data_IF_719791938749
#
_entry.id   IF_719791938749
#
_cell.length_a   1.000
_cell.length_b   1.000
_cell.length_c   1.000
_cell.angle_alpha   90.00
_cell.angle_beta   90.00
_cell.angle_gamma   90.00
#
_symmetry.space_group_name_H-M   'P 1'
#
loop_
_entity.id
_entity.type
_entity.pdbx_description
1 polymer ?
#
# COMPACT_ATOMS: atom_id res chain seq x y z
N UNK A 1 -15.91 26.77 -24.43
CA UNK A 1 -14.89 26.44 -25.53
C UNK A 1 -14.40 28.25 -25.69
N UNK A 2 -13.22 28.17 -26.08
CA UNK A 2 -12.93 29.64 -26.03
C UNK A 2 -11.35 29.16 -27.25
N UNK A 3 -11.91 29.74 -28.64
CA UNK A 3 -10.80 29.70 -29.63
C UNK A 3 -9.55 29.97 -29.19
N UNK A 4 -8.71 29.10 -29.70
CA UNK A 4 -7.26 30.10 -29.38
C UNK A 4 -7.08 30.78 -30.62
N UNK A 5 -6.12 31.98 -30.83
CA UNK A 5 -5.83 32.75 -31.95
C UNK A 5 -4.22 32.29 -32.86
N UNK A 6 -4.66 31.38 -33.75
CA UNK A 6 -3.52 31.26 -34.56
C UNK A 6 -2.45 32.04 -35.29
N UNK A 7 -1.80 32.98 -34.43
CA UNK A 7 -0.31 33.60 -34.64
C UNK A 7 0.56 32.69 -34.07
N UNK A 8 0.86 31.33 -34.60
CA UNK A 8 1.78 30.22 -34.15
C UNK A 8 3.15 31.18 -33.58
N UNK A 9 3.80 30.74 -32.96
CA UNK A 9 5.00 30.08 -32.52
C UNK A 9 5.36 29.03 -33.59
N UNK A 10 6.40 29.34 -34.70
CA UNK A 10 6.73 28.36 -35.61
C UNK A 10 7.28 27.35 -35.32
N UNK A 11 6.44 26.22 -34.36
CA UNK A 11 6.95 25.28 -33.77
C UNK A 11 7.53 24.20 -35.24
N UNK A 12 8.73 24.43 -35.29
CA UNK A 12 9.03 22.93 -35.94
C UNK A 12 9.09 21.63 -35.67
N UNK A 13 8.14 20.73 -36.29
CA UNK A 13 8.73 19.97 -35.77
C UNK A 13 9.52 18.69 -35.85
N UNK A 14 10.22 17.92 -34.81
CA UNK A 14 11.11 16.72 -34.86
C UNK A 14 11.30 16.54 -35.89
N UNK A 15 11.94 15.98 -36.62
CA UNK A 15 12.62 15.18 -38.22
C UNK A 15 12.79 13.93 -38.09
N UNK A 16 11.26 13.19 -38.23
CA UNK A 16 11.18 11.59 -38.35
C UNK A 16 11.87 11.08 -38.79
N UNK A 17 12.82 11.02 -39.76
CA UNK A 17 13.66 10.47 -40.69
C UNK A 17 15.04 10.53 -40.45
N UNK A 18 15.84 11.13 -38.96
CA UNK A 18 16.56 11.52 -38.49
C UNK A 18 16.65 10.30 -37.45
N UNK A 19 18.05 9.18 -37.46
CA UNK A 19 18.22 7.77 -36.76
C UNK A 19 18.30 8.10 -35.65
N UNK A 20 17.24 7.97 -34.75
CA UNK A 20 17.67 8.12 -33.19
C UNK A 20 17.56 6.82 -32.52
N UNK A 21 18.21 6.13 -31.72
CA UNK A 21 18.66 5.36 -30.68
C UNK A 21 16.88 5.31 -30.43
N UNK A 22 15.94 6.29 -29.72
CA UNK A 22 15.08 6.47 -29.26
C UNK A 22 13.56 6.02 -29.93
N UNK A 23 12.74 5.03 -29.49
CA UNK A 23 11.39 5.11 -30.32
C UNK A 23 10.68 6.82 -29.94
N UNK A 24 9.67 7.19 -30.79
CA UNK A 24 8.86 7.97 -30.75
C UNK A 24 8.18 8.29 -29.93
N UNK A 25 7.97 6.56 -29.38
CA UNK A 25 6.58 6.71 -28.17
C UNK A 25 7.41 6.19 -26.94
N UNK A 26 8.89 6.39 -26.99
CA UNK A 26 9.43 6.45 -25.49
C UNK A 26 8.48 7.05 -24.47
N UNK A 27 9.28 6.70 -22.84
CA UNK A 27 8.47 7.87 -22.11
C UNK A 27 10.12 9.05 -21.87
N UNK A 28 9.93 10.02 -21.73
CA UNK A 28 10.66 10.83 -21.12
C UNK A 28 11.84 10.30 -20.35
N UNK A 29 11.89 9.38 -19.79
CA UNK A 29 12.79 8.95 -18.71
C UNK A 29 14.42 8.19 -19.55
N UNK A 30 14.03 7.35 -20.13
CA UNK A 30 15.37 6.69 -21.03
C UNK A 30 16.06 8.03 -21.29
N UNK A 31 15.52 9.50 -22.20
CA UNK A 31 15.83 10.11 -22.40
C UNK A 31 17.20 10.98 -21.64
N UNK A 32 16.74 11.25 -20.20
CA UNK A 32 17.29 11.59 -19.46
C UNK A 32 18.49 10.55 -18.82
N UNK A 33 18.40 9.58 -18.80
CA UNK A 33 18.99 8.43 -18.04
C UNK A 33 20.38 8.51 -19.25
N UNK A 34 20.20 8.63 -20.52
CA UNK A 34 20.94 8.71 -20.96
C UNK A 34 21.57 9.91 -22.12
N UNK A 35 21.72 10.77 -20.95
CA UNK A 35 21.44 12.68 -21.50
C UNK A 35 21.22 12.69 -22.68
N UNK A 36 20.86 12.06 -23.49
CA UNK A 36 20.44 12.99 -24.62
C UNK A 36 21.04 12.61 -25.70
N UNK A 37 21.99 11.63 -25.48
CA UNK A 37 23.36 11.37 -26.36
C UNK A 37 22.60 10.01 -27.45
N UNK A 38 22.53 10.98 -28.67
CA UNK A 38 21.73 9.76 -30.08
C UNK A 38 23.04 8.87 -30.28
N UNK A 39 24.38 9.17 -30.31
CA UNK A 39 25.57 8.42 -30.75
C UNK A 39 26.99 8.68 -30.11
N UNK A 40 27.83 7.69 -29.82
CA UNK A 40 28.99 7.84 -29.12
C UNK A 40 29.99 8.30 -30.51
N UNK A 41 31.17 9.53 -30.75
CA UNK A 41 31.81 8.96 -31.98
C UNK A 41 32.96 9.04 -30.94
N UNK A 42 33.99 7.82 -30.52
CA UNK A 42 35.14 7.49 -30.22
C UNK A 42 36.31 7.52 -30.81
N UNK A 43 37.03 9.04 -31.03
CA UNK A 43 38.54 8.91 -31.77
C UNK A 43 39.66 8.39 -30.58
N UNK A 44 39.72 7.20 -30.71
CA UNK A 44 41.21 6.85 -30.13
C UNK A 44 42.10 6.57 -31.34
N UNK A 45 43.78 7.56 -30.67
CA UNK A 45 44.76 7.42 -31.87
C UNK A 45 46.30 6.80 -30.82
N UNK A 46 46.38 5.65 -31.23
CA UNK A 46 47.46 4.61 -30.35
C UNK A 46 48.24 5.20 -30.96
N UNK A 47 49.07 5.89 -32.09
CA UNK A 47 50.07 6.42 -32.36
C UNK A 47 50.48 7.96 -31.76
N UNK A 48 49.54 8.28 -31.56
CA UNK A 48 50.07 9.81 -30.47
C UNK A 48 49.97 9.39 -28.89
N UNK A 49 49.78 8.69 -28.77
CA UNK A 49 50.03 7.69 -27.06
C UNK A 49 51.64 7.06 -27.21
N UNK A 50 52.06 6.78 -28.04
CA UNK A 50 53.27 6.04 -28.26
C UNK A 50 54.33 7.52 -28.55
N UNK A 51 53.93 7.89 -29.39
CA UNK A 51 55.02 9.56 -29.12
C UNK A 51 55.34 10.01 -28.19
N UNK A 52 54.30 10.46 -27.38
CA UNK A 52 54.41 11.31 -26.81
C UNK A 52 55.02 10.28 -25.06
N UNK A 53 54.94 8.93 -25.31
CA UNK A 53 55.56 8.17 -23.97
C UNK A 53 57.03 7.41 -24.58
N UNK A 54 57.91 8.23 -25.36
CA UNK A 54 59.62 6.97 -26.24
C UNK A 54 60.09 8.16 -25.22
N UNK A 55 60.95 7.54 -24.29
CA UNK A 55 62.15 8.47 -23.88
C UNK A 55 63.00 8.30 -24.38
N UNK A 56 63.73 9.52 -25.03
CA UNK A 56 64.55 9.72 -25.89
C UNK A 56 66.31 9.10 -25.92
N UNK A 57 66.78 9.16 -24.63
CA UNK A 57 67.67 8.15 -23.65
C UNK A 57 67.01 7.89 -22.75
N UNK A 58 67.76 6.50 -22.10
CA UNK A 58 67.94 5.72 -20.87
C UNK A 58 69.46 5.59 -20.96
N UNK A 59 69.69 5.94 -20.27
CA UNK A 59 71.12 5.94 -18.39
C UNK A 59 70.80 4.34 -17.49
N UNK A 60 71.67 3.73 -17.95
CA UNK A 60 71.45 2.99 -16.62
C UNK A 60 72.78 3.25 -15.23
N UNK A 61 72.11 3.15 -14.34
CA UNK A 61 73.42 3.06 -13.05
C UNK A 61 73.43 1.26 -12.90
N UNK A 62 74.43 1.11 -12.83
CA UNK A 62 74.38 -0.29 -12.02
C UNK A 62 74.76 -0.32 -10.79
N UNK A 63 73.52 -0.32 -9.99
CA UNK A 63 73.70 -0.66 -8.36
C UNK A 63 73.75 -2.34 -8.20
N UNK A 64 74.88 -2.64 -7.29
CA UNK A 64 74.88 -4.16 -7.15
C UNK A 64 73.06 -4.61 -6.31
N UNK A 65 72.73 -5.43 -6.37
CA UNK A 65 71.78 -6.36 -5.95
C UNK A 65 71.89 -7.32 -5.26
N UNK A 66 71.42 -6.42 -3.81
CA UNK A 66 71.33 -7.27 -2.52
C UNK A 66 70.00 -8.31 -3.20
N UNK A 67 70.32 -9.22 -3.89
CA UNK A 67 69.12 -10.42 -3.72
C UNK A 67 68.44 -11.09 -2.80
N UNK A 68 69.06 -11.24 -1.36
CA UNK A 68 68.75 -11.61 -0.59
C UNK A 68 67.70 -10.51 0.30
N UNK A 69 67.76 -9.14 -0.19
CA UNK A 69 66.98 -8.45 0.80
C UNK A 69 65.55 -8.17 -0.61
N UNK A 70 65.89 -8.35 -1.66
CA UNK A 70 65.22 -8.08 -2.59
C UNK A 70 63.77 -9.61 -2.58
N UNK A 71 64.31 -10.64 -2.39
CA UNK A 71 63.46 -11.82 -2.29
C UNK A 71 62.60 -11.86 -0.79
N UNK A 72 63.47 -10.48 0.55
CA UNK A 72 62.85 -10.86 1.92
C UNK A 72 61.64 -9.68 1.62
N UNK A 73 61.74 -8.90 0.61
CA UNK A 73 60.83 -7.92 0.60
C UNK A 73 59.69 -8.25 -0.33
N UNK A 74 59.66 -9.26 -0.95
CA UNK A 74 58.94 -9.77 -2.54
C UNK A 74 58.18 -10.58 -1.53
N UNK A 75 58.63 -11.35 -0.27
CA UNK A 75 58.02 -12.45 0.58
C UNK A 75 56.84 -11.75 1.63
N UNK A 76 57.54 -10.21 2.03
CA UNK A 76 56.99 -9.59 2.84
C UNK A 76 56.02 -9.00 1.94
N UNK A 77 56.07 -8.71 0.93
CA UNK A 77 55.01 -7.79 0.25
C UNK A 77 53.85 -8.91 -0.37
N UNK A 78 54.11 -10.33 -0.88
CA UNK A 78 53.65 -11.28 -1.12
C UNK A 78 52.10 -11.38 0.03
N UNK A 79 53.17 -11.91 1.63
CA UNK A 79 52.29 -12.45 2.83
C UNK A 79 51.32 -11.26 2.96
N UNK A 80 51.62 -9.33 3.28
CA UNK A 80 51.09 -9.05 3.16
C UNK A 80 49.60 -8.41 2.81
N UNK A 81 49.94 -8.55 1.10
CA UNK A 81 49.06 -8.42 0.25
C UNK A 81 48.22 -9.13 0.28
N UNK A 82 48.70 -10.70 0.18
CA UNK A 82 47.71 -12.00 0.43
C UNK A 82 46.68 -11.67 1.74
N UNK A 83 47.08 -11.17 2.33
CA UNK A 83 46.47 -10.91 4.22
C UNK A 83 45.49 -9.91 3.89
N UNK A 84 45.61 -8.77 3.21
CA UNK A 84 44.94 -7.66 2.62
C UNK A 84 43.49 -8.01 1.96
N UNK A 85 44.37 -9.08 0.93
CA UNK A 85 43.18 -9.15 -0.08
C UNK A 85 42.30 -10.22 0.18
N UNK A 86 42.92 -11.44 1.36
CA UNK A 86 41.87 -12.42 2.19
C UNK A 86 40.92 -11.66 2.57
N UNK A 87 41.69 -10.65 3.90
CA UNK A 87 40.40 -9.94 4.34
C UNK A 87 39.59 -8.97 3.98
N UNK A 88 39.35 -8.33 2.17
CA UNK A 88 39.06 -7.99 1.67
C UNK A 88 37.48 -8.84 1.04
N UNK A 89 38.39 -9.88 0.57
CA UNK A 89 37.34 -11.10 -0.81
C UNK A 89 36.75 -11.98 0.37
N UNK A 90 37.06 -12.75 1.58
CA UNK A 90 36.65 -13.22 2.62
C UNK A 90 35.20 -12.94 2.79
N UNK A 91 34.76 -12.10 3.60
CA UNK A 91 33.62 -11.11 4.22
C UNK A 91 32.80 -11.24 2.73
N UNK A 92 32.38 -10.82 1.69
CA UNK A 92 31.72 -11.40 0.56
C UNK A 92 31.39 -12.54 0.28
N UNK A 93 32.59 -13.09 0.31
CA UNK A 93 32.47 -14.62 -0.27
C UNK A 93 31.54 -15.02 0.47
N UNK A 94 31.61 -15.17 2.34
CA UNK A 94 31.14 -15.85 2.82
C UNK A 94 29.64 -15.46 3.02
N UNK A 95 29.50 -14.25 3.04
CA UNK A 95 27.91 -13.73 2.82
C UNK A 95 27.20 -14.48 1.71
N UNK A 96 28.06 -14.61 0.36
CA UNK A 96 27.58 -15.27 -0.56
C UNK A 96 27.13 -16.75 -0.40
N UNK A 97 27.67 -17.57 0.52
CA UNK A 97 27.47 -18.94 0.78
C UNK A 97 26.85 -19.28 1.84
N UNK A 98 26.31 -17.67 2.52
CA UNK A 98 26.17 -18.81 4.01
C UNK A 98 24.93 -17.83 3.99
N UNK A 99 24.16 -17.38 3.18
CA UNK A 99 22.67 -16.47 3.01
C UNK A 99 21.89 -17.70 2.35
N UNK A 100 20.90 -17.94 2.86
CA UNK A 100 19.54 -18.55 2.48
C UNK A 100 18.36 -17.80 2.53
N UNK A 101 17.76 -17.85 1.61
CA UNK A 101 16.25 -17.33 1.38
C UNK A 101 15.56 -17.46 2.14
N UNK A 102 14.61 -17.13 2.76
CA UNK A 102 13.12 -17.39 3.78
C UNK A 102 12.31 -18.48 2.83
N UNK A 103 12.11 -18.20 1.72
CA UNK A 103 11.35 -19.57 0.79
C UNK A 103 11.57 -20.32 0.83
N UNK A 104 12.74 -20.90 0.64
CA UNK A 104 13.69 -21.99 1.08
C UNK A 104 13.12 -23.08 2.35
N UNK A 105 12.74 -22.12 3.18
CA UNK A 105 12.51 -22.31 4.68
C UNK A 105 11.02 -22.45 5.33
N UNK A 106 10.78 -21.13 4.68
CA UNK A 106 9.48 -20.76 5.23
C UNK A 106 8.06 -20.80 3.99
N UNK A 107 6.63 -21.03 4.14
CA UNK A 107 6.27 -20.86 3.36
C UNK A 107 4.49 -20.12 4.05
N UNK A 108 3.88 -19.16 3.51
CA UNK A 108 2.85 -18.28 3.98
C UNK A 108 1.67 -19.10 3.47
N UNK A 109 0.82 -18.89 4.08
CA UNK A 109 -0.53 -19.12 3.25
C UNK A 109 -1.82 -18.67 4.18
N UNK A 110 -2.21 -17.32 3.97
CA UNK A 110 -2.91 -16.52 5.48
C UNK A 110 -4.47 -17.29 5.25
N UNK A 111 -5.36 -17.54 5.91
CA UNK A 111 -6.88 -17.65 5.73
C UNK A 111 -6.88 -16.31 6.38
N UNK A 112 -7.96 -15.90 5.70
CA UNK A 112 -8.67 -14.57 5.86
C UNK A 112 -10.39 -14.47 6.74
N UNK A 113 -10.61 -14.12 7.10
CA UNK A 113 -11.88 -14.15 7.88
C UNK A 113 -13.09 -14.38 6.37
N UNK A 114 -13.99 -14.62 6.92
CA UNK A 114 -15.01 -14.98 5.72
C UNK A 114 -15.88 -14.01 5.06
N UNK A 115 -15.89 -12.51 6.22
CA UNK A 115 -16.50 -11.51 5.79
C UNK A 115 -15.52 -11.29 4.24
N UNK A 116 -14.58 -10.82 3.74
CA UNK A 116 -13.51 -11.06 2.77
C UNK A 116 -14.22 -11.57 1.20
N UNK A 117 -14.83 -12.74 1.54
CA UNK A 117 -15.18 -13.33 0.73
C UNK A 117 -16.81 -13.33 0.53
N UNK A 118 -17.44 -12.75 0.83
CA UNK A 118 -19.06 -12.77 0.96
C UNK A 118 -19.58 -11.83 0.43
N UNK A 119 -21.21 -12.38 -0.14
CA UNK A 119 -21.82 -10.83 -0.88
C UNK A 119 -21.29 -9.90 -0.14
N UNK A 120 -21.35 -8.82 0.96
CA UNK A 120 -20.90 -8.26 1.41
C UNK A 120 -20.19 -7.09 0.70
N UNK A 121 -19.06 -8.03 0.23
CA UNK A 121 -17.75 -7.37 -0.74
C UNK A 121 -18.41 -6.92 -1.80
N UNK A 122 -19.08 -7.71 -2.40
CA UNK A 122 -19.66 -7.95 -3.69
C UNK A 122 -19.68 -6.44 -4.51
N UNK A 123 -19.67 -6.02 -5.57
CA UNK A 123 -20.48 -5.12 -6.35
C UNK A 123 -21.65 -5.00 -6.26
N UNK A 124 -22.35 -6.12 -6.53
CA UNK A 124 -23.63 -6.31 -6.60
C UNK A 124 -24.68 -5.61 -5.64
N UNK A 125 -23.86 -6.27 -4.26
CA UNK A 125 -24.10 -5.58 -3.09
C UNK A 125 -24.53 -4.30 -2.73
N UNK A 126 -23.23 -3.28 -2.88
CA UNK A 126 -23.55 -2.06 -2.13
C UNK A 126 -23.32 -1.24 -3.62
N UNK A 127 -23.83 -1.68 -4.70
CA UNK A 127 -24.32 -1.20 -6.76
C UNK A 127 -25.93 -0.66 -6.07
N UNK A 128 -26.80 -1.96 -5.27
CA UNK A 128 -28.04 -2.17 -5.14
C UNK A 128 -28.50 -1.25 -4.14
N UNK A 129 -27.47 -0.81 -3.24
CA UNK A 129 -27.59 -0.10 -2.00
C UNK A 129 -27.52 1.51 -2.11
N UNK A 130 -27.32 2.26 -3.34
CA UNK A 130 -27.04 3.02 -3.99
C UNK A 130 -28.01 3.77 -4.85
N UNK A 131 -28.51 2.43 -5.53
CA UNK A 131 -29.49 2.97 -6.84
C UNK A 131 -30.82 3.84 -6.59
N UNK A 132 -30.83 4.41 -5.38
CA UNK A 132 -32.52 4.72 -4.85
C UNK A 132 -32.47 6.71 -4.45
N UNK A 133 -31.58 7.10 -5.12
CA UNK A 133 -31.71 8.44 -5.07
C UNK A 133 -32.86 9.54 -4.45
N UNK A 134 -33.86 9.13 -5.00
CA UNK A 134 -35.12 9.64 -5.45
C UNK A 134 -35.74 10.62 -3.43
N UNK A 135 -35.29 10.32 -2.62
CA UNK A 135 -36.00 11.23 -1.06
C UNK A 135 -34.90 11.06 -0.27
N UNK A 136 -35.24 12.10 0.37
CA UNK A 136 -34.20 12.57 1.38
C UNK A 136 -34.10 12.09 2.79
N UNK A 137 -35.03 11.04 2.88
CA UNK A 137 -34.95 9.80 3.72
C UNK A 137 -34.31 8.31 3.24
N UNK A 138 -33.00 8.21 2.49
CA UNK A 138 -31.98 7.47 1.56
C UNK A 138 -30.86 7.81 2.10
N UNK A 139 -30.25 8.64 3.10
CA UNK A 139 -28.98 9.24 3.08
C UNK A 139 -27.96 7.87 4.07
N UNK A 140 -28.85 7.43 5.22
CA UNK A 140 -28.30 6.78 5.88
C UNK A 140 -27.96 5.26 5.14
N UNK A 141 -29.13 5.09 3.92
CA UNK A 141 -28.82 3.82 3.26
C UNK A 141 -27.49 4.32 1.93
N UNK A 142 -27.52 5.36 1.44
CA UNK A 142 -26.33 5.64 0.70
C UNK A 142 -24.76 5.45 1.59
N UNK A 143 -24.96 6.30 2.63
CA UNK A 143 -24.05 6.00 3.82
C UNK A 143 -23.34 4.35 3.92
N UNK A 144 -24.59 3.16 4.20
CA UNK A 144 -24.39 2.29 4.06
C UNK A 144 -23.68 1.85 3.07
N UNK A 145 -24.17 1.88 1.82
CA UNK A 145 -23.84 1.72 0.38
C UNK A 145 -21.99 2.04 0.45
N UNK A 146 -21.77 3.02 0.77
CA UNK A 146 -20.17 3.38 0.94
C UNK A 146 -19.21 2.57 1.91
N UNK A 147 -20.18 2.45 3.20
CA UNK A 147 -19.61 1.31 3.97
C UNK A 147 -18.84 0.13 3.48
N UNK A 148 -19.83 -0.56 3.12
CA UNK A 148 -20.12 -1.66 2.38
C UNK A 148 -18.60 -1.64 1.07
N UNK A 149 -18.66 -0.87 0.41
CA UNK A 149 -18.01 -0.49 -0.80
C UNK A 149 -16.32 -0.14 0.06
N UNK A 150 -16.37 0.41 1.08
CA UNK A 150 -15.06 0.46 1.99
C UNK A 150 -14.31 -0.87 2.59
N UNK A 151 -15.49 -1.33 3.27
CA UNK A 151 -15.25 -2.74 3.67
C UNK A 151 -14.95 -3.99 2.69
N UNK A 152 -14.99 -3.93 1.15
CA UNK A 152 -14.49 -4.65 0.34
C UNK A 152 -13.41 -3.94 -0.23
N UNK A 153 -13.09 -2.93 -0.15
CA UNK A 153 -11.46 -2.20 -0.45
C UNK A 153 -10.89 -2.27 0.76
N UNK A 154 -11.30 -2.64 2.12
CA UNK A 154 -10.03 -2.85 2.94
C UNK A 154 -9.49 -3.94 2.88
N UNK A 155 -10.73 -5.17 2.53
CA UNK A 155 -10.69 -6.69 1.99
C UNK A 155 -9.39 -6.66 1.15
N UNK A 156 -9.48 -5.73 -0.11
CA UNK A 156 -8.52 -6.22 -1.09
C UNK A 156 -7.25 -5.49 -0.57
N UNK A 157 -7.24 -4.02 -0.53
CA UNK A 157 -6.14 -3.85 0.45
C UNK A 157 -5.43 -4.66 1.52
N UNK A 158 -5.83 -5.34 2.46
CA UNK A 158 -5.61 -6.18 3.04
C UNK A 158 -4.82 -7.46 2.39
N UNK A 159 -5.30 -8.11 1.47
CA UNK A 159 -4.84 -8.89 0.99
C UNK A 159 -3.78 -8.60 0.33
N UNK A 160 -3.67 -7.46 -0.59
CA UNK A 160 -2.71 -7.18 -1.26
C UNK A 160 -1.21 -6.89 -0.13
N UNK A 161 -1.52 -5.63 0.97
CA UNK A 161 -0.57 -5.66 1.31
C UNK A 161 -0.10 -6.73 2.43
N UNK A 162 -1.24 -7.70 2.24
CA UNK A 162 -0.09 -9.34 2.75
C UNK A 162 1.27 -9.88 1.91
N UNK A 163 -0.02 -10.16 0.37
CA UNK A 163 1.31 -10.47 -0.79
C UNK A 163 2.59 -9.79 -0.82
N UNK A 164 2.42 -8.31 -0.75
CA UNK A 164 3.36 -7.29 -1.09
C UNK A 164 4.37 -7.82 0.14
N UNK A 165 4.24 -7.66 1.61
CA UNK A 165 4.87 -7.89 2.21
C UNK A 165 5.28 -9.84 2.55
N UNK A 166 4.85 -10.37 1.93
CA UNK A 166 4.92 -12.07 1.70
C UNK A 166 6.08 -11.70 0.71
N UNK A 167 6.28 -11.47 -0.76
CA UNK A 167 7.16 -11.45 -1.75
C UNK A 167 8.18 -10.20 -1.18
N UNK A 168 8.40 -9.19 -0.32
CA UNK A 168 9.72 -8.82 -0.03
C UNK A 168 9.91 -9.78 1.35
N UNK A 169 9.40 -10.46 2.08
CA UNK A 169 9.73 -11.06 3.39
C UNK A 169 10.30 -12.30 2.82
N UNK A 170 9.79 -13.04 1.99
CA UNK A 170 10.24 -14.20 1.41
C UNK A 170 11.81 -14.42 0.63
N UNK A 171 11.76 -13.04 -0.38
CA UNK A 171 13.20 -13.11 -0.56
C UNK A 171 14.44 -12.02 -0.11
N UNK A 172 14.25 -12.06 1.34
CA UNK A 172 14.89 -11.98 2.63
C UNK A 172 15.69 -12.87 2.31
N UNK A 173 17.21 -12.78 2.94
CA UNK A 173 18.24 -14.01 3.54
C UNK A 173 18.49 -14.17 4.93
N UNK A 174 18.18 -15.14 5.55
CA UNK A 174 19.44 -15.22 6.68
C UNK A 174 20.36 -15.66 6.23
N UNK A 175 21.55 -14.72 7.00
CA UNK A 175 22.74 -14.84 7.12
C UNK A 175 23.19 -15.53 8.46
N UNK A 176 24.15 -16.35 8.41
CA UNK A 176 24.90 -17.23 9.77
C UNK A 176 26.39 -17.16 9.26
N UNK A 177 27.38 -16.99 10.14
CA UNK A 177 28.73 -17.03 10.07
C UNK A 177 29.09 -18.42 10.10
N UNK A 178 28.24 -19.67 10.76
CA UNK A 178 28.54 -20.94 10.79
C UNK A 178 26.70 -21.70 10.92
N UNK A 179 27.24 -23.03 10.66
CA UNK A 179 25.68 -23.88 10.85
C UNK A 179 25.28 -23.36 11.94
N UNK A 180 23.95 -23.23 12.45
CA UNK A 180 23.44 -23.08 13.23
C UNK A 180 22.78 -24.38 13.99
N UNK A 181 23.05 -24.61 15.15
CA UNK A 181 22.01 -25.56 15.87
C UNK A 181 20.25 -26.07 15.32
N UNK A 182 19.90 -27.15 15.48
CA UNK A 182 18.16 -26.46 15.36
C UNK A 182 17.27 -26.09 16.48
N UNK A 183 18.13 -26.01 17.50
CA UNK A 183 17.14 -24.88 18.76
C UNK A 183 17.22 -23.65 18.30
N UNK A 184 18.44 -23.42 17.94
CA UNK A 184 19.04 -21.73 17.37
C UNK A 184 18.12 -21.48 16.04
N UNK A 185 17.91 -22.14 14.90
CA UNK A 185 17.53 -22.04 14.17
C UNK A 185 15.77 -21.81 14.14
N UNK A 186 15.00 -22.52 15.16
CA UNK A 186 13.79 -22.89 15.59
C UNK A 186 13.18 -21.41 16.11
N UNK A 187 14.29 -20.95 17.47
CA UNK A 187 14.24 -19.79 17.39
C UNK A 187 14.30 -19.13 16.90
N UNK A 188 15.22 -18.66 15.89
CA UNK A 188 15.33 -17.63 14.82
C UNK A 188 13.77 -17.72 13.73
N UNK A 189 13.75 -18.72 13.09
CA UNK A 189 12.56 -18.60 12.87
C UNK A 189 11.15 -17.91 13.37
N UNK A 190 10.88 -18.30 14.57
CA UNK A 190 9.96 -18.52 15.27
C UNK A 190 10.18 -16.71 15.46
N UNK A 191 10.96 -15.96 16.13
CA UNK A 191 11.20 -14.57 16.17
C UNK A 191 11.17 -14.12 14.40
N UNK A 192 11.41 -14.48 13.39
CA UNK A 192 10.97 -13.91 12.29
C UNK A 192 9.31 -14.20 12.00
N UNK A 193 8.96 -15.48 12.42
CA UNK A 193 7.38 -15.38 12.17
C UNK A 193 6.74 -14.32 12.96
N UNK A 194 6.84 -14.45 13.86
CA UNK A 194 6.39 -13.37 15.36
C UNK A 194 6.91 -11.31 14.45
N UNK A 195 8.02 -11.39 14.16
CA UNK A 195 8.24 -9.97 13.44
C UNK A 195 7.19 -9.67 12.30
N UNK A 196 7.46 -10.62 11.03
CA UNK A 196 6.34 -10.68 10.42
C UNK A 196 4.82 -10.17 10.46
N UNK A 197 4.23 -11.20 11.19
CA UNK A 197 2.88 -11.33 11.82
C UNK A 197 2.68 -9.99 12.48
N UNK A 198 3.54 -9.21 13.44
CA UNK A 198 3.29 -8.06 14.05
C UNK A 198 3.46 -6.75 13.31
N UNK A 199 4.29 -6.79 12.42
CA UNK A 199 5.01 -5.59 11.57
C UNK A 199 3.54 -5.50 10.68
N UNK A 200 3.32 -6.24 9.54
CA UNK A 200 2.33 -6.10 8.84
C UNK A 200 0.90 -5.74 8.65
N UNK A 201 0.25 -6.28 10.06
CA UNK A 201 -0.61 -5.57 10.51
C UNK A 201 -0.62 -3.86 10.92
N UNK A 202 0.62 -3.74 11.54
CA UNK A 202 1.05 -2.50 11.93
C UNK A 202 1.52 -1.28 10.96
N UNK A 203 1.53 -1.86 9.68
CA UNK A 203 2.19 -0.89 8.61
C UNK A 203 0.74 -0.64 8.02
N UNK A 204 0.32 -1.51 7.64
CA UNK A 204 -1.36 -1.70 7.07
C UNK A 204 -2.26 -0.31 7.81
N UNK A 205 -2.59 -0.56 9.13
CA UNK A 205 -2.78 0.10 10.53
C UNK A 205 -2.34 1.16 10.46
N UNK A 206 -1.42 1.53 10.33
CA UNK A 206 -0.64 2.72 10.22
C UNK A 206 -0.85 4.00 8.42
N UNK A 207 -0.92 3.14 7.73
CA UNK A 207 -1.67 3.36 6.55
C UNK A 207 -2.71 4.29 6.45
N UNK A 208 -4.13 3.19 7.01
CA UNK A 208 -5.29 3.78 7.19
C UNK A 208 -5.52 4.74 8.07
N UNK A 209 -4.81 4.70 9.39
CA UNK A 209 -4.63 6.01 10.25
C UNK A 209 -4.46 7.30 9.59
N UNK A 210 -3.34 6.93 8.77
CA UNK A 210 -2.41 8.34 7.80
C UNK A 210 -3.66 9.25 6.95
N UNK A 211 -4.30 7.84 6.45
CA UNK A 211 -5.50 8.62 5.02
C UNK A 211 -6.44 8.79 5.70
N UNK A 212 -7.12 8.22 7.32
CA UNK A 212 -8.15 9.05 7.99
C UNK A 212 -7.84 10.60 8.73
N UNK A 213 -6.64 10.05 9.21
CA UNK A 213 -5.69 11.87 9.78
C UNK A 213 -5.88 12.79 8.86
N UNK A 214 -5.66 12.73 7.17
CA UNK A 214 -6.02 13.52 6.06
C UNK A 214 -6.88 14.01 5.54
N UNK A 215 -8.03 13.27 5.75
CA UNK A 215 -9.47 13.71 5.02
C UNK A 215 -9.90 14.94 6.61
N UNK A 216 -9.70 14.24 7.98
CA UNK A 216 -10.07 15.60 8.70
C UNK A 216 -8.73 16.92 8.74
N UNK A 217 -7.73 16.76 8.65
CA UNK A 217 -6.75 17.88 8.54
C UNK A 217 -7.39 18.92 7.59
N UNK A 218 -7.34 18.22 6.51
CA UNK A 218 -7.71 18.92 5.06
C UNK A 218 -8.87 19.28 4.91
N UNK A 219 -10.05 19.17 5.78
CA UNK A 219 -11.70 19.25 5.88
C UNK A 219 -12.00 19.14 4.33
N UNK A 220 -11.55 17.53 3.65
CA UNK A 220 -11.95 17.20 2.66
C UNK A 220 -13.78 16.56 2.75
N UNK A 221 -14.52 17.00 2.00
CA UNK A 221 -16.08 16.58 2.20
C UNK A 221 -16.60 15.49 1.82
N UNK A 222 -16.97 14.13 2.45
CA UNK A 222 -17.48 12.86 1.73
C UNK A 222 -18.33 13.43 0.94
N UNK A 223 -19.31 12.56 0.35
CA UNK A 223 -20.38 12.62 -0.38
C UNK A 223 -21.75 12.66 0.62
N UNK A 224 -22.23 11.81 1.35
CA UNK A 224 -22.86 12.04 2.19
C UNK A 224 -22.73 13.20 3.68
N UNK A 225 -22.02 13.86 3.24
CA UNK A 225 -21.45 15.05 4.23
C UNK A 225 -21.78 14.77 5.66
N UNK A 226 -21.37 13.50 6.12
CA UNK A 226 -21.19 12.91 7.18
C UNK A 226 -20.17 13.67 8.19
N UNK A 227 -19.31 14.39 7.58
CA UNK A 227 -18.24 14.82 8.34
C UNK A 227 -17.88 16.37 7.96
N UNK A 228 -18.44 17.01 7.04
CA UNK A 228 -18.59 18.48 6.91
C UNK A 228 -19.57 18.92 6.05
N UNK A 229 -19.79 20.29 6.05
CA UNK A 229 -21.28 20.62 5.01
C UNK A 229 -20.89 21.41 4.58
N UNK A 230 -21.69 21.84 3.31
CA UNK A 230 -21.48 23.10 2.51
C UNK A 230 -22.32 24.14 3.37
N UNK A 231 -21.53 25.23 3.76
CA UNK A 231 -22.74 26.79 4.03
C UNK A 231 -22.51 27.85 3.48
N UNK A 232 -24.06 27.36 2.88
CA UNK A 232 -24.03 28.67 1.79
C UNK A 232 -24.76 30.41 2.80
N UNK A 233 -24.06 31.26 2.82
CA UNK A 233 -24.07 32.58 3.18
C UNK A 233 -24.01 33.51 2.09
N UNK A 234 -25.40 34.42 2.34
CA UNK A 234 -25.32 35.56 1.71
C UNK A 234 -24.78 37.22 1.86
N UNK A 235 -23.55 37.57 1.61
CA UNK A 235 -22.89 38.82 1.83
C UNK A 235 -23.42 39.72 1.13
N UNK A 236 -23.79 40.96 1.29
CA UNK A 236 -24.11 42.28 0.67
C UNK A 236 -24.37 42.19 -0.52
N UNK A 237 -23.41 41.66 -1.32
CA UNK A 237 -23.59 41.27 -3.10
C UNK A 237 -23.31 39.87 -3.88
N UNK A 238 -22.50 39.22 -2.87
CA UNK A 238 -21.74 37.68 -2.98
C UNK A 238 -22.54 36.68 -2.33
N UNK A 239 -22.31 35.34 -2.36
CA UNK A 239 -22.34 33.99 -1.92
C UNK A 239 -21.27 33.58 -1.77
N UNK A 240 -21.13 33.62 0.02
CA UNK A 240 -19.86 32.80 0.38
C UNK A 240 -20.34 31.41 0.65
N UNK A 241 -19.16 30.30 0.43
CA UNK A 241 -19.30 28.87 0.38
C UNK A 241 -18.42 28.58 1.58
N UNK A 242 -18.76 28.10 2.87
CA UNK A 242 -17.53 27.55 3.73
C UNK A 242 -18.41 26.17 3.76
N UNK A 243 -16.77 25.51 4.52
CA UNK A 243 -16.95 24.29 4.93
C UNK A 243 -17.36 24.55 6.48
N UNK A 244 -18.53 24.06 6.69
CA UNK A 244 -18.68 23.85 8.58
C UNK A 244 -18.73 22.34 9.06
N UNK A 245 -18.01 21.98 10.04
CA UNK A 245 -17.74 20.82 10.38
C UNK A 245 -19.55 20.26 11.18
N UNK A 246 -19.60 19.07 11.03
CA UNK A 246 -20.97 18.34 11.45
C UNK A 246 -20.92 18.22 12.70
N UNK A 247 -22.54 18.71 13.91
CA UNK A 247 -22.27 18.28 15.01
C UNK A 247 -23.09 17.22 15.18
N UNK A 248 -23.05 17.20 16.03
CA UNK A 248 -23.94 16.24 16.95
C UNK A 248 -25.10 16.50 17.22
N UNK A 249 -26.81 16.17 16.95
CA UNK A 249 -27.56 16.36 17.41
C UNK A 249 -27.62 16.30 19.13
N UNK A 250 -27.83 17.31 19.57
CA UNK A 250 -27.77 17.97 21.21
C UNK A 250 -26.33 17.50 21.90
N UNK A 251 -25.35 17.73 21.41
CA UNK A 251 -24.00 17.48 22.20
C UNK A 251 -23.01 18.51 21.56
N UNK A 252 -22.18 19.15 22.36
CA UNK A 252 -20.89 19.75 21.84
C UNK A 252 -20.25 19.09 21.09
N UNK A 253 -19.88 18.11 20.04
CA UNK A 253 -19.58 17.16 19.61
C UNK A 253 -19.35 17.07 18.03
N UNK A 254 -18.22 17.34 17.84
CA UNK A 254 -17.99 17.71 16.12
C UNK A 254 -17.27 16.69 15.62
N UNK A 255 -17.43 16.79 13.92
CA UNK A 255 -15.97 15.41 13.43
C UNK A 255 -14.79 15.88 13.46
N UNK A 256 -14.92 17.84 14.07
CA UNK A 256 -13.54 17.71 14.29
C UNK A 256 -12.78 17.64 15.42
N UNK A 257 -13.38 17.64 16.68
CA UNK A 257 -13.07 17.61 17.88
C UNK A 257 -13.05 16.20 18.75
N UNK A 258 -14.00 15.60 18.28
CA UNK A 258 -14.59 14.16 18.87
C UNK A 258 -14.82 12.84 18.08
N UNK A 259 -14.08 12.62 17.35
CA UNK A 259 -14.42 11.97 16.13
C UNK A 259 -15.27 10.31 16.54
N UNK A 260 -13.85 9.78 17.69
CA UNK A 260 -13.90 8.19 18.17
C UNK A 260 -15.61 8.97 19.35
N UNK A 261 -16.03 9.60 19.25
CA UNK A 261 -17.52 9.96 20.57
C UNK A 261 -18.65 10.39 19.33
N UNK A 262 -17.98 10.54 17.98
CA UNK A 262 -18.98 11.01 16.92
C UNK A 262 -19.47 9.17 16.60
N UNK A 263 -20.44 9.04 17.04
CA UNK A 263 -21.22 7.33 16.56
C UNK A 263 -22.46 7.67 17.02
N UNK A 264 -23.48 7.39 16.06
CA UNK A 264 -24.64 6.89 16.07
C UNK A 264 -24.93 5.31 15.70
N UNK A 265 -26.11 4.88 15.86
CA UNK A 265 -26.97 3.76 15.43
C UNK A 265 -27.51 4.13 13.81
N UNK A 266 -27.30 2.92 12.98
CA UNK A 266 -27.70 3.49 11.87
C UNK A 266 -29.13 3.09 11.56
N UNK A 267 -30.02 3.59 11.15
CA UNK A 267 -31.80 3.42 11.40
C UNK A 267 -31.92 2.82 9.59
N UNK A 268 -32.98 2.29 9.76
CA UNK A 268 -33.40 2.07 7.96
C UNK A 268 -34.44 2.61 8.42
N UNK A 269 -35.76 3.50 7.16
CA UNK A 269 -37.23 3.65 7.37
C UNK A 269 -37.18 3.23 6.06
N UNK A 270 -38.20 1.93 6.11
CA UNK A 270 -38.82 1.00 5.36
C UNK A 270 -40.96 1.52 5.54
N UNK A 271 -41.38 2.71 4.50
CA UNK A 271 -42.77 3.03 4.54
C UNK A 271 -43.12 3.71 6.05
N UNK A 272 -42.60 3.95 6.50
CA UNK A 272 -42.72 4.77 8.09
C UNK A 272 -42.70 4.16 9.39
N UNK A 273 -41.63 2.85 8.75
CA UNK A 273 -41.21 1.84 9.77
C UNK A 273 -39.58 2.41 9.88
N UNK A 274 -39.42 2.73 11.37
CA UNK A 274 -37.75 2.68 11.47
C UNK A 274 -37.07 1.46 12.23
N UNK A 275 -36.11 0.94 11.42
CA UNK A 275 -35.64 -0.35 11.82
C UNK A 275 -34.34 -0.60 12.15
N UNK A 276 -33.67 -0.08 13.83
CA UNK A 276 -32.52 -0.41 13.80
C UNK A 276 -31.64 -1.26 13.21
N UNK A 277 -30.28 -0.99 12.38
CA UNK A 277 -29.81 -2.10 12.04
C UNK A 277 -28.42 -2.76 13.71
N UNK A 278 -28.64 -3.95 14.29
CA UNK A 278 -27.73 -4.41 15.02
C UNK A 278 -26.57 -4.04 14.93
N UNK A 279 -25.11 -3.56 15.37
CA UNK A 279 -24.32 -3.76 15.09
C UNK A 279 -23.50 -2.29 14.06
N UNK A 280 -24.38 -1.88 13.41
CA UNK A 280 -24.17 -0.94 12.20
C UNK A 280 -24.05 0.80 12.97
N UNK A 281 -22.85 1.00 12.37
CA UNK A 281 -22.92 2.63 13.09
C UNK A 281 -22.67 3.71 11.82
N UNK A 282 -22.66 4.85 11.94
CA UNK A 282 -22.68 5.74 11.29
C UNK A 282 -21.44 6.65 12.19
N UNK A 283 -20.27 6.79 11.63
CA UNK A 283 -19.40 7.77 11.92
C UNK A 283 -19.12 9.22 11.03
N UNK A 284 -18.08 10.20 11.62
CA UNK A 284 -18.09 11.45 10.65
C UNK A 284 -17.47 10.63 9.76
N UNK A 285 -16.70 9.46 9.28
CA UNK A 285 -16.21 9.18 7.87
C UNK A 285 -16.77 7.75 7.88
N UNK A 286 -17.05 7.23 6.49
CA UNK A 286 -17.90 6.05 6.35
C UNK A 286 -16.65 5.44 6.65
N UNK A 287 -15.49 5.39 6.46
CA UNK A 287 -14.64 4.27 7.28
C UNK A 287 -14.62 4.18 8.66
N UNK A 288 -14.78 5.26 9.43
CA UNK A 288 -15.04 5.07 11.08
C UNK A 288 -16.17 4.49 11.44
N UNK A 289 -17.90 4.78 10.42
CA UNK A 289 -18.52 3.99 10.64
C UNK A 289 -18.49 2.85 10.47
N UNK A 290 -17.59 2.10 9.40
CA UNK A 290 -17.47 0.44 9.25
C UNK A 290 -16.57 0.03 10.51
N UNK A 291 -15.42 0.86 10.57
CA UNK A 291 -14.79 -0.09 11.75
C UNK A 291 -15.58 0.27 12.81
N UNK A 292 -16.00 1.19 13.95
CA UNK A 292 -16.95 0.98 14.46
C UNK A 292 -18.33 0.17 14.86
N UNK A 293 -18.42 -0.42 13.24
CA UNK A 293 -19.68 -1.61 13.39
C UNK A 293 -18.86 -2.72 13.45
N UNK A 294 -19.97 -3.89 14.12
CA UNK A 294 -19.79 -4.63 14.63
C UNK A 294 -20.18 -6.02 13.60
N UNK A 295 -19.91 -7.22 13.31
CA UNK A 295 -20.98 -8.26 12.53
C UNK A 295 -22.25 -8.68 12.67
N UNK A 296 -22.47 -8.16 14.03
CA UNK A 296 -24.12 -8.41 13.88
C UNK A 296 -25.07 -8.62 12.96
N UNK A 297 -25.22 -7.51 12.69
CA UNK A 297 -26.38 -7.92 11.14
C UNK A 297 -25.90 -8.82 9.96
N UNK A 298 -24.33 -9.17 9.90
CA UNK A 298 -24.19 -9.66 8.71
C UNK A 298 -23.96 -10.91 8.91
N UNK A 299 -24.32 -11.69 10.27
CA UNK A 299 -24.81 -13.10 10.42
C UNK A 299 -26.26 -13.27 10.33
N UNK A 300 -27.24 -11.94 10.52
CA UNK A 300 -28.71 -12.09 11.15
C UNK A 300 -29.46 -12.08 9.66
N UNK A 301 -29.83 -13.05 9.32
CA UNK A 301 -31.42 -12.75 8.00
C UNK A 301 -32.16 -12.09 8.08
N UNK A 302 -32.85 -11.58 9.10
CA UNK A 302 -33.73 -10.82 9.11
C UNK A 302 -33.11 -9.36 8.84
N UNK A 303 -32.04 -8.64 9.73
CA UNK A 303 -31.28 -7.77 9.67
C UNK A 303 -30.46 -7.53 7.61
N UNK A 304 -30.26 -8.68 7.85
CA UNK A 304 -29.79 -8.72 5.87
C UNK A 304 -31.30 -8.18 5.31
N UNK A 305 -32.75 -9.14 4.97
CA UNK A 305 -33.91 -9.21 4.78
C UNK A 305 -34.19 -7.62 5.06
N UNK A 306 -34.49 -7.08 6.10
CA UNK A 306 -34.87 -5.62 6.18
C UNK A 306 -33.91 -4.51 5.26
N UNK A 307 -32.70 -4.36 4.95
CA UNK A 307 -31.84 -3.95 3.82
C UNK A 307 -32.49 -3.86 2.71
N UNK A 308 -32.68 -5.23 2.23
CA UNK A 308 -33.52 -5.78 1.14
C UNK A 308 -34.83 -5.09 0.48
N UNK A 309 -35.42 -5.36 1.59
CA UNK A 309 -37.11 -4.99 1.50
C UNK A 309 -37.27 -3.40 1.23
N UNK A 310 -36.50 -2.68 1.49
CA UNK A 310 -36.47 -1.25 1.08
C UNK A 310 -36.28 -1.20 -0.21
N UNK A 311 -35.22 -1.56 -0.46
CA UNK A 311 -34.67 -1.25 -1.75
C UNK A 311 -35.20 -1.70 -2.78
N UNK A 312 -36.07 -3.25 -2.65
CA UNK A 312 -37.30 -3.95 -3.74
C UNK A 312 -38.00 -3.03 -4.00
N UNK A 313 -38.83 -1.75 -3.45
CA UNK A 313 -39.80 -1.07 -4.02
C UNK A 313 -39.52 -0.44 -5.48
N UNK A 314 -38.48 -0.61 -6.29
CA UNK A 314 -38.26 0.10 -7.41
C UNK A 314 -37.42 -0.58 -8.65
N UNK A 315 -37.09 -1.64 -7.88
CA UNK A 315 -35.88 -2.51 -9.16
C UNK A 315 -36.88 -3.50 -8.97
N UNK A 316 -36.78 -4.65 -10.26
CA UNK A 316 -37.31 -5.81 -10.64
C UNK A 316 -36.43 -6.82 -10.33
N UNK A 317 -35.14 -6.70 -9.81
CA UNK A 317 -34.09 -7.72 -9.55
C UNK A 317 -33.76 -7.69 -8.16
N UNK A 318 -34.51 -8.05 -7.23
CA UNK A 318 -33.88 -7.89 -5.72
C UNK A 318 -32.59 -8.81 -5.61
N UNK A 319 -30.91 -8.38 -5.12
CA UNK A 319 -30.00 -9.12 -4.75
C UNK A 319 -29.89 -9.22 -3.30
N UNK A 320 -30.29 -10.49 -2.50
CA UNK A 320 -30.25 -10.51 -0.99
C UNK A 320 -28.77 -11.20 -0.74
N UNK A 321 -28.00 -10.32 0.00
CA UNK A 321 -26.78 -11.06 0.65
C UNK A 321 -26.77 -11.97 1.19
N UNK A 322 -26.52 -13.39 1.15
CA UNK A 322 -26.14 -14.77 2.08
C UNK A 322 -25.40 -13.97 3.27
N UNK A 323 -26.33 -14.22 4.68
CA UNK A 323 -25.66 -14.64 6.17
C UNK A 323 -24.28 -15.14 6.17
N UNK A 324 -23.27 -14.50 6.84
CA UNK A 324 -22.10 -14.76 7.34
C UNK A 324 -22.49 -16.61 8.11
N UNK A 325 -21.43 -17.37 7.39
CA UNK A 325 -21.94 -18.60 8.27
C UNK A 325 -21.44 -18.80 9.62
N UNK A 326 -21.95 -18.86 10.69
CA UNK A 326 -21.70 -18.78 12.08
C UNK A 326 -20.78 -19.94 12.23
N UNK A 327 -21.52 -20.95 11.90
CA UNK A 327 -20.62 -22.54 12.21
C UNK A 327 -19.34 -22.44 11.49
N UNK A 328 -18.79 -21.81 11.09
CA UNK A 328 -17.08 -21.46 10.24
C UNK A 328 -16.31 -21.22 11.31
N UNK A 329 -15.01 -21.61 11.38
CA UNK A 329 -14.24 -21.33 12.44
C UNK A 329 -13.28 -19.80 12.24
N UNK A 330 -14.19 -19.41 13.32
CA UNK A 330 -13.24 -17.71 13.37
C UNK A 330 -12.52 -17.25 15.04
N UNK A 331 -11.11 -16.90 14.89
CA UNK A 331 -11.09 -16.21 15.99
C UNK A 331 -12.15 -14.63 16.39
N UNK A 332 -13.11 -14.43 15.98
CA UNK A 332 -13.94 -13.17 15.98
C UNK A 332 -15.23 -13.40 16.37
N UNK A 333 -16.10 -12.54 17.03
CA UNK A 333 -16.97 -13.28 17.49
C UNK A 333 -18.17 -12.18 16.93
N UNK A 334 -19.20 -12.35 16.67
CA UNK A 334 -19.86 -11.26 16.17
C UNK A 334 -19.99 -9.93 16.57
N UNK A 335 -19.93 -9.66 17.16
CA UNK A 335 -20.13 -8.38 18.40
C UNK A 335 -18.37 -7.86 18.32
N UNK A 336 -17.45 -8.63 17.54
CA UNK A 336 -16.03 -7.75 17.73
C UNK A 336 -16.56 -6.68 16.32
N UNK A 337 -15.42 -5.62 16.85
CA UNK A 337 -15.37 -4.14 15.91
C UNK A 337 -15.16 -5.03 14.54
N UNK A 338 -15.25 -4.33 13.50
CA UNK A 338 -14.69 -4.75 11.93
C UNK A 338 -13.36 -3.81 12.08
N UNK A 339 -13.43 -3.05 12.65
CA UNK A 339 -11.85 -2.06 13.10
C UNK A 339 -10.94 -2.90 13.75
N UNK A 340 -11.09 -4.06 14.49
CA UNK A 340 -9.87 -5.00 15.07
C UNK A 340 -9.99 -5.89 14.13
N UNK A 341 -10.71 -6.55 13.08
CA UNK A 341 -10.57 -7.27 11.83
C UNK A 341 -9.67 -6.58 10.90
N UNK A 342 -10.06 -5.53 10.55
CA UNK A 342 -9.07 -4.58 9.71
C UNK A 342 -7.91 -4.49 10.11
N UNK A 343 -7.94 -4.01 11.56
CA UNK A 343 -6.58 -3.84 12.11
C UNK A 343 -5.09 -5.28 12.08
N UNK A 344 -6.32 -6.16 12.18
CA UNK A 344 -5.50 -7.88 11.92
C UNK A 344 -5.34 -8.31 10.52
N UNK A 345 -5.74 -7.05 9.71
CA UNK A 345 -5.56 -7.22 8.34
C UNK A 345 -7.04 -8.46 7.78
N UNK A 346 -7.98 -8.87 8.52
CA UNK A 346 -8.75 -9.56 8.66
C UNK A 346 -8.04 -11.23 8.52
N UNK A 347 -6.70 -11.45 9.63
CA UNK A 347 -6.21 -12.37 9.10
C UNK A 347 -6.68 -13.35 10.21
N UNK A 348 -7.00 -14.73 9.85
CA UNK A 348 -7.82 -16.02 10.86
C UNK A 348 -6.56 -17.07 10.98
N UNK A 349 -5.74 -16.74 10.38
CA UNK A 349 -4.58 -17.85 10.62
C UNK A 349 -3.52 -17.53 9.46
N UNK A 350 -2.55 -17.15 10.02
CA UNK A 350 -1.26 -17.07 9.17
C UNK A 350 -1.11 -18.19 8.44
N UNK A 351 -0.50 -19.30 8.75
CA UNK A 351 -0.38 -20.59 8.14
C UNK A 351 0.82 -20.23 7.75
N UNK A 352 2.02 -20.07 8.54
CA UNK A 352 3.13 -20.19 8.32
C UNK A 352 3.45 -21.29 8.92
N UNK A 353 4.17 -22.42 7.78
CA UNK A 353 4.51 -23.80 7.81
C UNK A 353 6.36 -23.21 7.74
#
# INVERSE_FOLDING_TARGET
MVPIDPRGANITALDPDLPSQFLPNSTFEPLVLNMFIENWTLSSSYSNYYTTCNPDSCTYTYDQRYAFVAAITVLIGLLGGLSVALRLILPPCVKLVASVQHDVFLSISPRLHQVCSSDFVAEQWWGYLWGLDAVSSFRDLQLLSIQFRILASLCLLAQQSIANDTSVFLTNKLVTLEAMSFSSFQAQIDSLKAIFTAQTPDKFRRTQLFIYETFRANQLLVVPETNWQLAFTTAADNYVVATVPRNSFGNNYSCITSLDSFSRPLYIDANYNTTLLPGVVAGCLPIDGIRLSTLECFFDSKCIFSLTSIASTRTTTIWIAKPLNASAPSNYSSNTLIGNLADSLFVEDWGIK
#
